data_IF_362606250621
#
_entry.id   IF_362606250621
#
_cell.length_a   1.000
_cell.length_b   1.000
_cell.length_c   1.000
_cell.angle_alpha   90.00
_cell.angle_beta   90.00
_cell.angle_gamma   90.00
#
_symmetry.space_group_name_H-M   'P 1'
#
loop_
_entity.id
_entity.type
_entity.pdbx_description
1 polymer ?
#
# COMPACT_ATOMS: atom_id res chain seq x y z
N UNK A 1 2.50 19.71 -4.81
CA UNK A 1 3.75 18.90 -3.59
C UNK A 1 3.35 17.50 -3.25
N UNK A 2 4.04 16.60 -3.63
CA UNK A 2 4.12 15.05 -3.11
C UNK A 2 3.62 15.31 -1.87
N UNK A 3 2.60 14.02 -1.91
CA UNK A 3 2.15 13.61 -0.45
C UNK A 3 3.23 12.64 0.65
N UNK A 4 4.06 11.87 -0.31
CA UNK A 4 4.73 10.78 0.25
C UNK A 4 6.31 10.86 -0.62
N UNK A 5 7.77 10.57 -0.02
CA UNK A 5 8.84 10.74 -0.98
C UNK A 5 9.44 9.18 -0.98
N UNK A 6 9.95 8.71 -1.70
CA UNK A 6 10.87 7.38 -1.37
C UNK A 6 12.03 7.80 -0.64
N UNK A 7 11.92 7.27 0.55
CA UNK A 7 13.17 8.10 1.76
C UNK A 7 14.05 6.24 1.99
N UNK A 8 15.06 6.56 2.64
CA UNK A 8 15.77 5.38 3.23
C UNK A 8 15.01 4.93 4.30
N UNK A 9 14.20 5.87 5.30
CA UNK A 9 13.33 5.07 6.38
C UNK A 9 12.08 4.45 5.53
N UNK A 10 12.18 4.47 3.97
CA UNK A 10 10.75 3.79 3.61
C UNK A 10 11.25 2.68 2.98
N UNK A 11 12.49 2.33 3.33
CA UNK A 11 12.74 0.83 2.90
C UNK A 11 12.92 -0.56 3.82
N UNK A 12 12.28 -1.50 2.98
CA UNK A 12 12.75 -2.90 4.27
C UNK A 12 13.65 -3.61 4.07
N UNK A 13 14.53 -3.03 3.19
CA UNK A 13 16.13 -3.76 2.52
C UNK A 13 15.49 -5.40 2.08
N UNK A 14 14.59 -5.32 1.11
CA UNK A 14 13.76 -6.50 0.75
C UNK A 14 13.15 -5.82 -0.89
N UNK A 15 14.19 -6.24 -2.01
CA UNK A 15 13.89 -5.58 -3.18
C UNK A 15 12.42 -5.44 -3.69
N UNK A 16 12.00 -6.75 -3.94
CA UNK A 16 10.36 -6.62 -4.63
C UNK A 16 9.24 -6.14 -3.84
N UNK A 17 9.68 -5.88 -2.53
CA UNK A 17 8.67 -4.98 -1.29
C UNK A 17 9.03 -3.87 -1.91
N UNK A 18 10.31 -3.26 -1.47
CA UNK A 18 10.90 -2.11 -1.56
C UNK A 18 10.36 -1.25 -3.12
N UNK A 19 10.05 -1.79 -4.06
CA UNK A 19 9.86 -1.90 -6.11
C UNK A 19 8.09 -1.89 -6.09
N UNK A 20 7.39 -2.55 -5.02
CA UNK A 20 5.65 -2.57 -4.81
C UNK A 20 5.38 -1.01 -4.23
N UNK A 21 6.53 -0.63 -2.77
CA UNK A 21 6.32 0.47 -1.93
C UNK A 21 6.44 1.69 -3.22
N UNK A 22 7.37 2.07 -3.93
CA UNK A 22 7.69 2.68 -4.41
C UNK A 22 6.79 2.66 -5.63
N UNK A 23 6.06 1.61 -6.24
CA UNK A 23 5.55 2.16 -7.26
C UNK A 23 3.87 2.82 -6.33
N UNK A 24 3.33 2.40 -5.27
CA UNK A 24 2.49 2.51 -4.44
C UNK A 24 2.48 4.44 -4.53
N UNK A 25 4.17 4.22 -3.84
CA UNK A 25 3.76 5.93 -3.53
C UNK A 25 3.82 6.93 -4.64
N UNK A 26 4.20 6.80 -6.18
CA UNK A 26 4.40 7.10 -7.37
C UNK A 26 2.63 7.23 -7.75
N UNK A 27 1.56 6.30 -7.71
CA UNK A 27 0.31 6.44 -7.43
C UNK A 27 -0.09 6.93 -6.78
N UNK A 28 0.06 7.22 -5.59
CA UNK A 28 -0.45 8.22 -4.85
C UNK A 28 0.17 9.64 -4.97
N UNK A 29 1.29 10.11 -5.81
CA UNK A 29 1.41 11.56 -5.86
C UNK A 29 1.34 11.04 -6.85
N UNK A 30 0.87 10.53 -8.32
CA UNK A 30 -0.12 10.74 -9.09
C UNK A 30 -1.78 11.51 -9.18
N UNK A 31 -2.04 10.66 -8.05
CA UNK A 31 -3.59 11.16 -7.70
C UNK A 31 -3.95 12.18 -6.59
N UNK A 32 -2.81 12.70 -6.20
CA UNK A 32 -2.38 14.14 -5.54
C UNK A 32 -2.67 15.08 -6.56
N UNK A 33 -2.02 15.12 -7.60
CA UNK A 33 -2.55 16.00 -8.63
C UNK A 33 -3.27 15.72 -9.78
N UNK A 34 -3.33 14.66 -9.69
CA UNK A 34 -4.55 14.29 -10.58
C UNK A 34 -5.86 15.02 -10.85
N UNK A 35 -6.59 16.11 -12.10
CA UNK A 35 -8.08 16.22 -12.35
C UNK A 35 -9.25 15.50 -11.93
N UNK A 36 -9.91 15.71 -12.05
CA UNK A 36 -11.67 14.74 -12.13
C UNK A 36 -11.61 14.05 -13.14
N UNK A 37 -11.04 14.00 -14.10
CA UNK A 37 -11.40 13.27 -15.03
C UNK A 37 -10.26 11.90 -14.97
N UNK A 38 -9.28 12.01 -14.93
CA UNK A 38 -7.67 11.18 -14.52
C UNK A 38 -8.48 10.38 -12.87
N UNK A 39 -8.69 11.22 -11.88
CA UNK A 39 -8.75 10.79 -10.96
C UNK A 39 -9.51 9.36 -10.23
N UNK A 40 -10.61 8.41 -10.90
CA UNK A 40 -11.27 7.66 -10.66
C UNK A 40 -10.30 6.22 -11.59
N UNK A 41 -9.67 6.25 -12.57
CA UNK A 41 -8.50 5.50 -13.06
C UNK A 41 -7.61 5.23 -12.39
N UNK A 42 -6.49 6.59 -11.80
CA UNK A 42 -5.62 6.06 -11.44
C UNK A 42 -5.77 5.66 -9.59
N UNK A 43 -7.13 5.82 -9.09
CA UNK A 43 -7.48 5.60 -8.17
C UNK A 43 -8.03 3.66 -8.19
N UNK A 44 -8.35 3.33 -9.42
CA UNK A 44 -8.35 1.90 -9.43
C UNK A 44 -7.01 1.32 -9.47
N UNK A 45 -6.11 1.80 -10.65
CA UNK A 45 -4.45 1.80 -10.59
C UNK A 45 -3.88 1.39 -9.01
N UNK A 46 -4.25 2.13 -8.31
CA UNK A 46 -3.64 2.24 -7.13
C UNK A 46 -4.11 1.18 -5.90
N UNK A 47 -5.53 0.76 -6.27
CA UNK A 47 -6.40 -0.17 -5.50
C UNK A 47 -5.90 -1.86 -5.63
N UNK A 48 -5.91 -2.03 -7.02
CA UNK A 48 -5.63 -3.02 -7.75
C UNK A 48 -3.88 -3.21 -7.49
N UNK A 49 -3.04 -2.14 -8.01
CA UNK A 49 -1.66 -2.14 -7.20
C UNK A 49 -1.65 -2.43 -5.60
N UNK A 50 -2.30 -2.32 -4.95
CA UNK A 50 -1.92 -3.02 -3.47
C UNK A 50 -2.67 -3.83 -3.18
N UNK A 51 -3.94 -4.43 -4.03
CA UNK A 51 -3.83 -5.65 -3.47
C UNK A 51 -3.23 -6.78 -4.32
N UNK A 52 -2.32 -6.52 -5.27
CA UNK A 52 -1.49 -7.48 -5.70
C UNK A 52 -0.30 -7.39 -4.91
N UNK A 53 0.07 -6.43 -4.13
CA UNK A 53 1.39 -6.36 -3.16
C UNK A 53 1.19 -6.72 -1.97
N UNK A 54 -0.19 -6.77 -1.49
CA UNK A 54 -0.83 -7.52 -0.61
C UNK A 54 -0.64 -9.14 -0.66
N UNK A 55 -0.83 -9.68 -1.99
CA UNK A 55 -1.00 -10.64 -2.25
C UNK A 55 0.17 -11.45 -2.36
N UNK A 56 1.39 -11.11 -2.92
CA UNK A 56 2.98 -11.14 -2.81
C UNK A 56 3.31 -11.34 -1.52
N UNK A 57 2.79 -10.74 -0.55
CA UNK A 57 3.23 -10.64 0.90
C UNK A 57 2.66 -11.62 1.64
N UNK A 58 1.08 -11.85 1.25
CA UNK A 58 1.18 -13.06 1.68
C UNK A 58 1.15 -14.04 1.46
N UNK A 59 1.43 -14.54 0.28
CA UNK A 59 2.40 -15.46 -0.56
C UNK A 59 3.98 -15.64 0.42
N UNK A 60 4.75 -14.99 0.07
CA UNK A 60 6.21 -14.67 1.54
C UNK A 60 5.06 -15.31 2.80
N UNK A 61 4.69 -14.44 3.19
CA UNK A 61 4.87 -14.57 4.62
C UNK A 61 4.39 -15.99 4.62
N UNK A 62 3.12 -16.97 3.92
CA UNK A 62 2.70 -18.25 4.10
C UNK A 62 4.34 -19.14 3.98
N UNK A 63 4.88 -18.81 3.00
CA UNK A 63 5.84 -19.30 2.54
C UNK A 63 7.41 -19.66 3.32
N UNK A 64 7.36 -18.56 4.02
CA UNK A 64 8.26 -18.03 4.86
C UNK A 64 8.16 -18.96 6.17
N UNK A 65 6.47 -18.92 6.57
CA UNK A 65 6.12 -19.67 7.81
C UNK A 65 6.29 -18.42 9.05
N UNK A 66 6.35 -16.98 8.83
CA UNK A 66 6.37 -16.14 9.09
C UNK A 66 5.33 -16.09 10.43
N UNK A 67 5.32 -15.77 11.69
CA UNK A 67 4.75 -16.18 12.77
C UNK A 67 3.41 -14.84 12.73
N UNK A 68 3.98 -13.66 12.61
CA UNK A 68 2.97 -12.70 12.53
C UNK A 68 1.63 -12.59 11.53
N UNK A 69 1.50 -13.09 10.94
CA UNK A 69 0.71 -13.94 9.62
C UNK A 69 -0.69 -12.90 9.75
N UNK A 70 -0.97 -13.98 10.59
CA UNK A 70 -2.70 -13.53 10.63
C UNK A 70 -2.56 -11.85 11.21
N UNK A 71 -2.08 -10.79 12.16
CA UNK A 71 -2.34 -9.68 12.25
C UNK A 71 -1.99 -8.89 10.75
N UNK A 72 -0.82 -9.31 10.26
CA UNK A 72 -0.59 -8.77 9.08
C UNK A 72 -1.50 -8.72 7.75
N UNK A 73 -1.80 -10.15 7.34
CA UNK A 73 -3.23 -10.14 6.62
C UNK A 73 -4.70 -9.32 7.41
N UNK A 74 -4.88 -9.74 8.48
CA UNK A 74 -5.80 -8.83 8.82
C UNK A 74 -5.88 -7.30 8.48
N UNK A 75 -4.19 -6.86 8.90
CA UNK A 75 -4.53 -5.42 8.69
C UNK A 75 -4.77 -4.96 7.31
N UNK A 76 -3.79 -5.77 5.97
CA UNK A 76 -4.12 -5.90 4.76
C UNK A 76 -6.06 -6.22 4.51
N UNK A 77 -6.65 -6.97 4.86
CA UNK A 77 -8.27 -6.88 4.59
C UNK A 77 -8.60 -5.39 4.91
N UNK A 78 -8.38 -5.06 6.37
CA UNK A 78 -9.05 -3.77 7.04
C UNK A 78 -8.45 -2.79 5.45
N UNK A 79 -7.48 -2.43 5.45
CA UNK A 79 -7.17 -1.25 4.43
C UNK A 79 -7.84 -1.85 2.67
N UNK A 80 -7.62 -3.05 2.36
CA UNK A 80 -8.81 -3.26 1.17
C UNK A 80 -9.82 -2.53 1.16
N UNK A 81 -10.44 -3.62 2.18
CA UNK A 81 -12.37 -2.72 2.90
C UNK A 81 -12.03 -1.31 2.75
N UNK A 82 -10.85 -0.55 3.43
CA UNK A 82 -11.71 0.85 2.85
C UNK A 82 -11.55 1.33 1.32
N UNK A 83 -10.76 0.90 0.93
CA UNK A 83 -10.40 1.29 -0.87
C UNK A 83 -11.44 0.99 -1.53
N UNK A 84 -12.22 -0.28 -1.06
CA UNK A 84 -13.06 -0.58 -1.76
C UNK A 84 -14.41 0.36 -1.54
N UNK A 85 -14.49 0.64 -0.04
CA UNK A 85 -15.60 1.88 -0.15
C UNK A 85 -15.40 3.16 -0.84
N UNK A 86 -14.13 3.51 -0.70
CA UNK A 86 -13.88 4.57 -1.10
C UNK A 86 -14.05 4.66 -2.81
N UNK A 87 -13.34 3.46 -3.13
CA UNK A 87 -13.43 3.61 -4.60
C UNK A 87 -15.13 3.10 -5.10
N UNK A 88 -16.15 2.38 -4.61
CA UNK A 88 -17.16 2.57 -4.98
C UNK A 88 -18.23 4.30 -4.53
N UNK A 89 -18.11 4.93 -3.79
CA UNK A 89 -17.93 6.65 -3.86
C UNK A 89 -17.29 7.02 -5.28
N UNK A 90 -16.01 6.90 -5.54
CA UNK A 90 -14.75 7.22 -6.45
C UNK A 90 -16.16 7.18 -8.10
N UNK A 91 -16.46 6.04 -8.01
CA UNK A 91 -17.19 5.19 -8.98
C UNK A 91 -18.67 5.89 -9.62
N UNK A 92 -19.06 6.56 -7.98
CA UNK A 92 -20.34 7.43 -8.36
C UNK A 92 -20.62 8.66 -8.55
N UNK A 93 -18.99 9.41 -8.66
CA UNK A 93 -18.81 10.78 -8.95
C UNK A 93 -18.38 11.38 -7.24
N UNK A 94 -18.76 10.69 -6.39
CA UNK A 94 -17.94 11.57 -5.27
C UNK A 94 -16.42 11.39 -4.80
N UNK A 95 -15.74 12.32 -6.04
CA UNK A 95 -14.23 12.11 -6.04
C UNK A 95 -13.69 13.01 -4.81
N UNK A 96 -14.66 13.74 -4.05
CA UNK A 96 -14.00 14.32 -3.04
C UNK A 96 -13.21 13.31 -1.60
N UNK A 97 -14.05 12.17 -1.64
CA UNK A 97 -13.91 11.39 -0.55
C UNK A 97 -12.76 10.79 -0.77
N UNK A 98 -12.99 10.35 -2.40
CA UNK A 98 -11.35 9.05 -2.64
C UNK A 98 -10.22 10.44 -2.40
N UNK A 99 -10.15 11.75 -2.54
CA UNK A 99 -9.33 12.70 -2.58
C UNK A 99 -9.13 12.66 -1.11
N UNK A 100 -9.73 12.58 -0.05
CA UNK A 100 -9.57 12.80 1.30
C UNK A 100 -8.73 11.60 1.69
N UNK A 101 -8.99 10.41 1.34
CA UNK A 101 -8.61 8.68 1.51
C UNK A 101 -7.24 9.21 1.08
N UNK A 102 -6.77 9.66 0.12
CA UNK A 102 -5.48 9.70 -0.98
C UNK A 102 -4.26 11.12 0.16
N UNK A 103 -5.16 11.87 0.61
CA UNK A 103 -4.29 12.45 1.06
C UNK A 103 -4.02 12.95 2.44
N UNK A 104 -5.03 12.28 3.12
CA UNK A 104 -5.43 12.47 4.67
C UNK A 104 -5.35 10.97 5.86
N UNK A 105 -4.78 9.89 5.04
CA UNK A 105 -4.95 8.44 5.97
C UNK A 105 -4.23 7.46 5.03
N UNK A 106 -3.62 7.46 3.54
CA UNK A 106 -2.93 6.62 3.25
C UNK A 106 -1.59 7.13 3.25
N UNK A 107 -0.82 8.23 2.88
CA UNK A 107 0.27 8.36 3.46
C UNK A 107 1.02 8.06 4.82
N UNK A 108 0.05 8.66 6.23
CA UNK A 108 0.24 8.02 7.53
C UNK A 108 0.50 6.55 7.45
N UNK A 109 -0.60 5.72 7.00
CA UNK A 109 -0.68 4.37 7.11
C UNK A 109 0.05 3.75 6.40
N UNK A 110 0.88 4.05 5.02
CA UNK A 110 2.02 3.54 4.18
C UNK A 110 3.17 3.50 5.26
N UNK A 111 3.47 4.68 5.68
CA UNK A 111 4.85 4.72 6.38
C UNK A 111 4.51 4.21 7.85
N UNK A 112 3.51 3.76 8.13
CA UNK A 112 3.41 3.20 9.61
C UNK A 112 3.80 1.64 9.57
N UNK A 113 2.73 0.97 8.43
CA UNK A 113 2.86 -0.07 8.08
C UNK A 113 4.32 -0.77 7.56
N UNK A 114 4.87 0.21 6.31
CA UNK A 114 6.27 -0.05 5.93
C UNK A 114 7.32 -0.25 7.12
N UNK A 115 7.15 0.95 8.10
CA UNK A 115 8.13 0.73 8.94
C UNK A 115 7.97 -0.28 10.12
N UNK A 116 6.83 -1.14 10.15
CA UNK A 116 6.57 -1.98 11.22
C UNK A 116 5.92 -3.54 10.94
N UNK A 117 5.40 -3.29 9.85
CA UNK A 117 4.80 -4.86 9.57
C UNK A 117 5.68 -5.13 8.18
N UNK A 118 6.01 -4.35 7.05
CA UNK A 118 6.65 -4.99 6.08
C UNK A 118 7.98 -4.98 6.45
N UNK A 119 8.74 -4.44 7.48
CA UNK A 119 10.03 -4.11 7.68
C UNK A 119 10.05 -5.53 8.80
N UNK A 120 8.97 -6.16 9.76
CA UNK A 120 9.23 -7.49 10.52
C UNK A 120 9.19 -8.42 9.62
N UNK A 121 8.49 -8.73 8.21
CA UNK A 121 8.81 -9.47 6.95
C UNK A 121 9.25 -9.63 6.60
N UNK A 122 9.93 -8.53 6.00
CA UNK A 122 11.48 -8.47 5.31
C UNK A 122 12.22 -8.76 6.40
N UNK A 123 12.48 -8.45 7.62
CA UNK A 123 13.84 -9.00 8.58
C UNK A 123 13.58 -11.06 8.68
N UNK A 124 12.96 -11.13 8.97
CA UNK A 124 12.17 -12.48 9.00
C UNK A 124 12.35 -13.49 7.60
N UNK A 125 12.49 -12.24 6.47
CA UNK A 125 12.44 -13.48 5.27
C UNK A 125 13.88 -13.51 4.87
N UNK A 126 14.61 -12.41 5.56
CA UNK A 126 16.73 -12.34 5.07
C UNK A 126 17.39 -13.02 6.38
N UNK A 127 16.72 -13.13 7.23
CA UNK A 127 17.49 -13.76 8.55
C UNK A 127 17.38 -15.23 8.44
N UNK A 128 16.32 -15.65 7.63
CA UNK A 128 16.54 -17.53 7.18
C UNK A 128 17.61 -18.09 6.56
N UNK A 129 18.42 -18.88 7.31
CA UNK A 129 19.71 -19.87 6.80
C UNK A 129 19.26 -20.99 5.52
N UNK A 130 19.97 -20.52 4.34
CA UNK A 130 19.50 -20.61 3.21
C UNK A 130 19.47 -22.40 3.10
#
# INVERSE_FOLDING_TARGET
>A
MALLENSATLSVAYGPIDEDHAAFIGLLNALASADNAAFPALFQQLYEHTEQHFAREDQWMAEFAYPGIADHKGEHQRVLGEFKQFKSRVDKGLIVFGRSFVKERLPQWLALHITTMDMALATHINNRPS
#
